data_IF_857403219095
#
_entry.id   IF_857403219095
#
_cell.length_a   1.000
_cell.length_b   1.000
_cell.length_c   1.000
_cell.angle_alpha   90.00
_cell.angle_beta   90.00
_cell.angle_gamma   90.00
#
_symmetry.space_group_name_H-M   'P 1'
#
loop_
_entity.id
_entity.type
_entity.pdbx_description
1 polymer ?
#
# COMPACT_ATOMS: atom_id res chain seq x y z
N UNK A 1 -36.64 -15.75 2.58
CA UNK A 1 -35.88 -15.22 2.93
C UNK A 1 -34.80 -16.31 3.09
N UNK A 2 -34.07 -15.75 2.52
CA UNK A 2 -32.47 -16.77 3.14
C UNK A 2 -31.94 -16.51 4.33
N UNK A 3 -32.07 -16.68 5.63
CA UNK A 3 -31.20 -16.36 6.41
C UNK A 3 -29.95 -16.23 6.49
N UNK A 4 -29.15 -15.71 6.24
CA UNK A 4 -28.02 -15.35 6.24
C UNK A 4 -27.67 -15.65 8.01
N UNK A 5 -25.99 -16.86 8.01
CA UNK A 5 -25.79 -16.83 9.01
C UNK A 5 -25.05 -15.65 9.47
N UNK A 6 -25.53 -15.20 11.07
CA UNK A 6 -25.47 -14.34 11.42
C UNK A 6 -24.05 -14.07 11.79
N UNK A 7 -22.68 -14.73 11.68
CA UNK A 7 -21.24 -15.14 11.10
C UNK A 7 -20.61 -14.94 10.50
N UNK A 8 -21.47 -15.59 8.91
CA UNK A 8 -20.82 -15.58 7.48
C UNK A 8 -21.40 -14.26 6.75
N UNK A 9 -20.10 -13.75 6.00
CA UNK A 9 -20.03 -12.76 4.63
C UNK A 9 -21.48 -12.77 3.96
N UNK A 10 -21.93 -11.70 4.02
CA UNK A 10 -23.27 -11.76 3.03
C UNK A 10 -22.23 -11.69 1.10
N UNK A 11 -23.50 -12.19 0.39
CA UNK A 11 -23.14 -12.56 -1.19
C UNK A 11 -22.81 -11.10 -1.15
N UNK A 12 -23.09 -9.64 -0.89
CA UNK A 12 -22.56 -8.75 -1.82
C UNK A 12 -21.28 -8.17 -1.01
N UNK A 13 -21.16 -8.45 0.22
CA UNK A 13 -19.90 -8.67 0.50
C UNK A 13 -18.58 -9.27 0.15
N UNK A 14 -18.97 -10.89 0.19
CA UNK A 14 -17.77 -11.74 -0.52
C UNK A 14 -17.87 -10.81 -2.71
N UNK A 15 -18.95 -10.40 -3.27
CA UNK A 15 -18.75 -10.08 -4.26
C UNK A 15 -17.78 -8.92 -4.32
N UNK A 16 -18.09 -7.65 -4.02
CA UNK A 16 -17.11 -7.07 -2.62
C UNK A 16 -16.11 -6.94 -3.06
N UNK A 17 -15.47 -8.09 -2.04
CA UNK A 17 -14.36 -8.23 -1.58
C UNK A 17 -13.91 -9.06 -2.92
N UNK A 18 -14.28 -9.89 -4.13
CA UNK A 18 -13.87 -10.39 -5.30
C UNK A 18 -13.43 -9.57 -6.19
N UNK A 19 -14.43 -8.13 -6.57
CA UNK A 19 -14.15 -7.24 -7.45
C UNK A 19 -12.85 -6.37 -6.81
N UNK A 20 -12.53 -6.18 -5.35
CA UNK A 20 -11.44 -5.57 -5.10
C UNK A 20 -10.36 -6.04 -5.31
N UNK A 21 -10.18 -7.67 -4.99
CA UNK A 21 -9.10 -8.62 -5.01
C UNK A 21 -8.74 -8.47 -6.84
N UNK A 22 -9.95 -8.34 -7.74
CA UNK A 22 -9.68 -8.22 -8.77
C UNK A 22 -8.91 -7.06 -9.73
N UNK A 23 -9.52 -6.23 -9.20
CA UNK A 23 -8.98 -4.77 -9.38
C UNK A 23 -7.59 -4.54 -9.16
N UNK A 24 -7.55 -5.26 -7.81
CA UNK A 24 -6.08 -4.87 -7.16
C UNK A 24 -4.76 -5.12 -8.14
N UNK A 25 -5.36 -6.51 -8.94
CA UNK A 25 -3.97 -7.04 -9.77
C UNK A 25 -2.80 -7.53 -9.30
N UNK A 26 -2.62 -7.52 -7.80
CA UNK A 26 -1.52 -7.94 -6.88
C UNK A 26 -0.92 -9.12 -6.81
N UNK A 27 -1.77 -10.12 -7.60
CA UNK A 27 -0.95 -11.20 -7.54
C UNK A 27 -1.30 -12.18 -8.80
N UNK A 28 0.13 -13.32 -9.02
CA UNK A 28 -0.13 -13.74 -10.20
C UNK A 28 -1.43 -14.30 -10.20
N UNK A 29 -2.04 -14.82 -11.71
CA UNK A 29 -3.46 -15.30 -12.36
C UNK A 29 -3.36 -16.71 -11.53
N UNK A 30 -2.41 -17.39 -11.36
CA UNK A 30 -2.65 -18.86 -10.03
C UNK A 30 -2.51 -18.76 -9.03
N UNK A 31 -1.97 -17.81 -8.44
CA UNK A 31 -2.63 -17.54 -6.59
C UNK A 31 -3.78 -17.16 -6.87
N UNK A 32 -4.09 -15.66 -7.73
CA UNK A 32 -5.55 -15.25 -7.91
C UNK A 32 -6.60 -16.14 -7.72
N UNK A 33 -7.19 -16.39 -8.53
CA UNK A 33 -8.28 -17.17 -9.32
C UNK A 33 -8.43 -18.33 -8.53
N UNK A 34 -7.37 -19.08 -7.69
CA UNK A 34 -7.60 -20.25 -6.52
C UNK A 34 -8.48 -19.76 -5.56
N UNK A 35 -7.88 -18.21 -4.62
CA UNK A 35 -8.12 -17.14 -4.06
C UNK A 35 -10.08 -17.26 -4.43
N UNK A 36 -10.30 -16.33 -5.57
CA UNK A 36 -11.44 -16.42 -5.69
C UNK A 36 -12.55 -17.58 -5.72
N UNK A 37 -11.67 -18.65 -6.48
CA UNK A 37 -12.96 -19.90 -6.15
C UNK A 37 -13.08 -19.96 -4.23
N UNK A 38 -12.16 -20.27 -3.82
CA UNK A 38 -12.03 -20.36 -2.40
C UNK A 38 -12.99 -19.56 -1.65
N UNK A 39 -13.17 -18.58 -1.75
CA UNK A 39 -14.44 -17.31 -1.40
C UNK A 39 -15.11 -17.64 -1.76
N UNK A 40 -15.50 -18.21 -3.25
CA UNK A 40 -17.12 -18.01 -3.50
C UNK A 40 -17.40 -19.44 -2.94
N UNK A 41 -16.48 -20.65 -2.76
CA UNK A 41 -17.00 -22.01 -2.72
C UNK A 41 -17.52 -22.10 -0.73
N UNK A 42 -16.24 -21.46 -0.51
CA UNK A 42 -16.85 -21.23 1.01
C UNK A 42 -17.25 -20.47 1.98
N UNK A 43 -17.74 -19.11 1.14
CA UNK A 43 -18.00 -17.69 1.95
C UNK A 43 -19.52 -17.99 1.66
N UNK A 44 -20.31 -18.45 0.38
CA UNK A 44 -21.36 -18.06 -0.56
C UNK A 44 -22.24 -18.88 -0.22
N UNK A 45 -23.49 -19.15 0.09
CA UNK A 45 -24.32 -19.92 0.02
C UNK A 45 -24.40 -20.98 -0.96
N UNK A 46 -24.73 -21.98 -0.71
CA UNK A 46 -24.87 -23.17 -2.41
C UNK A 46 -25.80 -22.02 -2.99
N UNK A 47 -26.65 -21.90 -3.34
CA UNK A 47 -28.10 -21.76 -4.20
C UNK A 47 -27.36 -20.12 -4.96
N UNK A 48 -26.27 -19.79 -4.95
CA UNK A 48 -25.68 -18.09 -5.00
C UNK A 48 -24.22 -18.44 -5.66
N UNK A 49 -23.80 -19.54 -5.64
CA UNK A 49 -22.68 -19.75 -5.55
C UNK A 49 -22.13 -19.29 -7.46
N UNK A 50 -23.48 -20.24 -8.24
CA UNK A 50 -23.39 -19.59 -9.47
C UNK A 50 -23.40 -18.51 -9.77
N UNK A 51 -24.33 -17.48 -9.25
CA UNK A 51 -24.81 -16.62 -9.68
C UNK A 51 -23.71 -15.57 -9.30
N UNK A 52 -23.21 -15.55 -7.92
CA UNK A 52 -21.81 -14.54 -7.46
C UNK A 52 -20.87 -15.40 -8.85
N UNK A 53 -20.41 -16.51 -9.04
CA UNK A 53 -19.03 -16.86 -10.09
C UNK A 53 -20.01 -16.46 -11.83
N UNK A 54 -20.63 -15.92 -11.65
CA UNK A 54 -21.39 -15.41 -13.36
C UNK A 54 -20.51 -13.89 -13.12
N UNK A 55 -20.74 -13.37 -11.84
CA UNK A 55 -20.81 -11.94 -11.53
C UNK A 55 -19.10 -11.26 -11.55
N UNK A 56 -18.16 -12.45 -11.38
CA UNK A 56 -17.15 -11.82 -11.47
C UNK A 56 -16.40 -12.53 -12.93
N UNK A 57 -16.89 -13.89 -13.61
CA UNK A 57 -16.48 -14.66 -14.28
C UNK A 57 -15.88 -13.55 -15.60
N UNK A 58 -16.58 -12.95 -16.37
CA UNK A 58 -15.52 -11.90 -17.29
C UNK A 58 -14.40 -11.18 -17.04
N UNK A 59 -14.32 -10.83 -15.66
CA UNK A 59 -13.13 -9.97 -15.09
C UNK A 59 -11.90 -10.92 -14.77
N UNK A 60 -12.38 -12.47 -14.38
CA UNK A 60 -11.47 -13.43 -13.81
C UNK A 60 -10.80 -13.89 -15.27
N UNK A 61 -11.63 -13.87 -16.46
CA UNK A 61 -11.37 -14.68 -17.66
C UNK A 61 -10.12 -13.31 -17.90
N UNK A 62 -10.63 -12.13 -18.14
CA UNK A 62 -9.33 -10.97 -18.27
C UNK A 62 -8.49 -10.49 -17.62
N UNK A 63 -7.84 -11.19 -16.36
CA UNK A 63 -7.53 -10.58 -15.08
C UNK A 63 -6.04 -10.35 -15.61
N UNK A 64 -5.94 -9.38 -15.45
CA UNK A 64 -3.96 -8.85 -16.10
C UNK A 64 -2.81 -9.38 -14.63
N UNK A 65 -2.64 -9.89 -14.57
CA UNK A 65 -1.78 -10.27 -13.24
C UNK A 65 -0.31 -9.31 -13.25
N UNK A 66 0.20 -8.96 -12.72
CA UNK A 66 1.46 -7.68 -12.30
C UNK A 66 2.50 -8.25 -12.86
N UNK A 67 3.53 -7.71 -13.71
CA UNK A 67 4.68 -8.06 -14.80
C UNK A 67 5.86 -8.62 -13.91
N UNK A 68 5.76 -8.41 -12.72
CA UNK A 68 6.81 -9.14 -12.17
C UNK A 68 7.06 -10.33 -12.29
N UNK A 69 5.95 -11.47 -11.98
CA UNK A 69 5.29 -13.30 -12.48
C UNK A 69 6.16 -13.33 -10.74
N UNK A 70 6.01 -12.90 -10.18
CA UNK A 70 6.57 -13.79 -8.81
C UNK A 70 5.29 -14.25 -7.91
N UNK A 71 5.63 -15.31 -7.19
CA UNK A 71 4.28 -15.61 -6.46
C UNK A 71 5.02 -15.13 -5.13
N UNK A 72 4.15 -14.54 -4.25
CA UNK A 72 4.24 -13.50 -3.34
C UNK A 72 3.85 -14.31 -1.74
N UNK A 73 2.80 -15.22 -1.95
CA UNK A 73 2.02 -15.10 -0.93
C UNK A 73 2.93 -16.45 -0.02
N UNK A 74 3.90 -17.30 -0.25
CA UNK A 74 4.44 -17.84 0.61
C UNK A 74 5.19 -16.65 1.58
N UNK A 75 5.99 -15.48 0.57
CA UNK A 75 6.70 -14.49 1.56
C UNK A 75 6.10 -13.35 2.20
N UNK A 76 4.65 -13.34 1.98
CA UNK A 76 3.86 -12.39 2.78
C UNK A 76 3.66 -13.22 4.28
N UNK A 77 3.73 -14.45 4.29
CA UNK A 77 3.30 -15.33 5.98
C UNK A 77 4.40 -15.05 6.61
N UNK A 78 5.30 -15.61 5.72
CA UNK A 78 6.95 -15.52 6.52
C UNK A 78 7.46 -14.32 7.26
N UNK A 79 6.88 -13.30 6.37
CA UNK A 79 7.96 -12.02 6.57
C UNK A 79 6.30 -11.45 7.37
N UNK A 80 4.86 -11.73 7.88
CA UNK A 80 4.09 -11.15 8.81
C UNK A 80 4.42 -12.23 9.92
N UNK A 81 5.06 -13.37 9.81
CA UNK A 81 5.30 -14.26 11.47
C UNK A 81 6.83 -13.04 12.09
N UNK A 82 7.72 -12.17 10.98
CA UNK A 82 8.88 -12.18 11.38
C UNK A 82 8.74 -10.47 12.05
N UNK A 83 7.78 -9.91 11.18
CA UNK A 83 6.81 -8.66 12.12
C UNK A 83 6.52 -8.99 13.02
N UNK A 84 5.41 -9.86 13.14
CA UNK A 84 4.94 -10.10 14.54
C UNK A 84 5.89 -10.36 15.89
N UNK A 85 6.85 -11.19 15.39
CA UNK A 85 8.20 -11.54 16.72
C UNK A 85 8.55 -10.53 16.83
N UNK A 86 9.22 -9.49 15.68
CA UNK A 86 10.21 -8.65 16.07
C UNK A 86 11.49 -9.07 15.66
N UNK A 87 11.34 -10.31 14.62
CA UNK A 87 12.88 -10.70 14.29
C UNK A 87 13.39 -10.12 13.22
N UNK A 88 14.86 -9.91 13.27
CA UNK A 88 15.49 -8.97 12.60
C UNK A 88 15.13 -10.18 10.87
N UNK A 89 15.43 -9.45 9.81
CA UNK A 89 15.32 -10.05 8.74
C UNK A 89 16.91 -10.18 7.46
N UNK A 90 17.21 -10.54 7.15
CA UNK A 90 18.44 -10.51 5.81
C UNK A 90 17.82 -10.73 4.97
N UNK A 91 17.85 -9.73 3.97
CA UNK A 91 16.85 -9.52 2.49
C UNK A 91 18.40 -9.20 1.45
N UNK A 92 18.25 -10.11 0.36
CA UNK A 92 18.72 -9.72 -0.81
C UNK A 92 17.89 -9.21 -1.78
N UNK A 93 18.09 -7.69 -2.06
CA UNK A 93 17.12 -7.35 -2.18
C UNK A 93 17.12 -6.62 -3.80
N UNK A 94 16.75 -6.14 -4.90
CA UNK A 94 17.13 -5.72 -6.13
C UNK A 94 16.42 -4.25 -6.30
N UNK A 95 17.78 -3.63 -6.19
CA UNK A 95 17.36 -1.86 -6.65
C UNK A 95 16.77 -1.45 -7.44
N UNK A 96 16.09 -0.97 -7.73
CA UNK A 96 15.58 -0.16 -9.01
C UNK A 96 16.22 0.69 -9.72
N UNK A 97 17.09 0.98 -8.85
CA UNK A 97 17.91 2.19 -9.58
C UNK A 97 19.00 1.67 -11.07
N UNK A 98 19.78 0.23 -10.69
CA UNK A 98 20.80 -0.34 -11.31
C UNK A 98 20.26 -1.85 -11.27
N UNK A 99 19.47 -2.59 -10.79
CA UNK A 99 18.81 -4.04 -10.44
C UNK A 99 20.06 -4.26 -10.01
N UNK A 100 20.82 -4.44 -9.20
CA UNK A 100 21.97 -4.63 -8.60
C UNK A 100 21.10 -5.31 -7.16
N UNK A 101 21.45 -6.57 -7.03
CA UNK A 101 20.95 -7.00 -5.79
C UNK A 101 22.02 -6.90 -4.75
N UNK A 102 21.56 -6.39 -3.86
CA UNK A 102 22.07 -6.04 -2.25
C UNK A 102 21.52 -6.83 -1.25
N UNK A 103 22.74 -6.70 -0.07
CA UNK A 103 22.15 -7.44 1.07
C UNK A 103 21.53 -6.43 1.79
N UNK A 104 20.93 -6.72 2.68
CA UNK A 104 20.50 -5.74 4.26
C UNK A 104 19.29 -6.77 5.16
N UNK A 105 20.19 -6.33 6.18
CA UNK A 105 19.74 -6.39 7.28
C UNK A 105 19.11 -5.48 8.11
N UNK A 106 17.81 -6.25 8.17
CA UNK A 106 16.47 -4.88 8.26
C UNK A 106 15.45 -5.38 8.99
N UNK A 107 14.45 -4.65 10.44
CA UNK A 107 13.81 -4.82 11.20
C UNK A 107 12.46 -4.21 10.49
N UNK A 108 11.80 -5.69 10.47
CA UNK A 108 10.31 -4.75 9.27
C UNK A 108 9.33 -5.05 10.79
N UNK A 109 8.60 -3.86 10.43
CA UNK A 109 7.64 -3.17 11.00
C UNK A 109 6.23 -2.77 10.85
N UNK A 110 6.36 -4.12 9.37
CA UNK A 110 4.96 -3.87 8.62
C UNK A 110 4.49 -4.44 7.09
N UNK A 111 3.95 -4.59 7.21
CA UNK A 111 3.61 -5.09 5.48
C UNK A 111 2.26 -4.45 5.16
N UNK A 112 2.30 -3.70 4.02
CA UNK A 112 1.46 -2.77 3.39
C UNK A 112 0.94 -3.32 2.07
N UNK A 113 -0.49 -3.13 1.56
CA UNK A 113 -0.63 -3.17 -0.05
C UNK A 113 -0.52 -1.59 -0.35
N UNK A 114 -0.35 -1.12 -1.55
CA UNK A 114 -0.60 -0.28 -2.39
C UNK A 114 -0.67 -0.38 -3.91
N UNK A 115 -1.88 0.26 -4.64
CA UNK A 115 -1.71 -0.35 -6.48
C UNK A 115 -1.78 -1.52 -6.36
N UNK A 116 -0.58 -1.80 -7.02
CA UNK A 116 -0.44 -3.23 -7.59
C UNK A 116 0.24 -3.87 -6.51
N UNK A 117 1.17 -3.58 -5.60
CA UNK A 117 2.08 -4.15 -4.42
C UNK A 117 2.20 -4.25 -3.27
N UNK A 118 2.48 -5.51 -2.54
CA UNK A 118 2.67 -5.56 -1.55
C UNK A 118 4.52 -5.31 -1.36
N UNK A 119 4.30 -4.24 -0.03
CA UNK A 119 5.41 -3.66 0.78
C UNK A 119 5.80 -4.00 1.68
N UNK A 120 6.99 -4.50 2.30
CA UNK A 120 7.65 -4.62 3.76
C UNK A 120 8.29 -3.10 3.83
N UNK A 121 7.62 -2.66 5.00
CA UNK A 121 8.39 -1.59 5.86
C UNK A 121 9.20 -1.90 6.52
N UNK A 122 10.41 -1.19 7.09
CA UNK A 122 11.43 -2.00 7.79
C UNK A 122 12.35 -0.98 8.13
N UNK A 123 12.95 -1.05 9.15
CA UNK A 123 13.92 -0.14 9.57
C UNK A 123 15.45 -0.76 8.82
N UNK A 124 16.48 0.13 8.67
CA UNK A 124 17.73 -0.22 8.26
C UNK A 124 18.35 -0.83 9.33
N UNK A 125 19.15 -1.81 9.93
CA UNK A 125 20.10 -1.93 11.01
C UNK A 125 21.13 -1.11 10.82
N UNK A 126 21.77 -0.83 9.69
CA UNK A 126 22.97 0.02 9.39
C UNK A 126 22.62 0.76 8.39
N UNK A 127 22.98 1.99 8.91
CA UNK A 127 22.36 3.53 8.45
C UNK A 127 23.49 4.53 7.97
N UNK A 128 24.69 3.44 7.49
CA UNK A 128 25.86 4.46 7.19
C UNK A 128 25.63 5.35 6.00
N UNK A 129 24.73 4.48 4.94
CA UNK A 129 24.49 4.91 4.15
C UNK A 129 23.58 6.07 3.76
N UNK A 130 22.41 6.38 4.73
CA UNK A 130 21.37 7.60 4.48
C UNK A 130 22.42 9.16 5.24
N UNK A 131 21.74 9.93 4.34
CA UNK A 131 21.94 11.07 3.84
C UNK A 131 21.91 12.00 5.50
N UNK A 132 20.77 10.84 6.24
CA UNK A 132 20.42 12.04 7.40
C UNK A 132 20.21 10.47 8.46
N UNK A 133 21.48 9.66 9.10
CA UNK A 133 21.24 8.36 9.84
C UNK A 133 20.63 8.56 10.93
N UNK A 134 20.00 10.05 11.39
CA UNK A 134 18.59 10.00 12.36
C UNK A 134 17.51 10.33 12.18
N UNK A 135 17.13 9.86 10.45
CA UNK A 135 15.73 9.68 10.48
C UNK A 135 15.23 8.55 10.63
N UNK A 136 14.28 8.45 11.33
CA UNK A 136 13.54 7.69 11.91
C UNK A 136 12.12 6.49 11.20
N UNK A 137 12.42 7.26 9.91
CA UNK A 137 11.41 6.67 8.57
C UNK A 137 12.01 5.20 8.48
N UNK A 138 10.94 4.43 8.06
CA UNK A 138 11.35 2.79 7.90
C UNK A 138 11.26 2.99 5.97
N UNK A 139 12.47 2.26 5.82
CA UNK A 139 12.42 1.88 4.26
C UNK A 139 11.66 1.12 4.00
N UNK A 140 10.95 0.99 2.99
CA UNK A 140 9.73 0.38 1.93
C UNK A 140 10.87 -0.38 1.07
N UNK A 141 10.26 -1.44 1.12
CA UNK A 141 10.65 -2.86 -0.21
C UNK A 141 9.43 -2.95 -0.42
N UNK A 142 9.41 -3.19 -1.96
CA UNK A 142 8.38 -4.65 -2.81
C UNK A 142 9.14 -5.48 -2.50
N UNK A 143 8.49 -6.49 -2.23
CA UNK A 143 8.22 -7.73 -1.62
C UNK A 143 8.41 -8.95 -2.96
N UNK A 144 7.87 -8.16 -4.29
CA UNK A 144 8.30 -8.96 -5.48
C UNK A 144 9.69 -8.86 -5.88
N UNK A 145 10.56 -7.62 -5.43
CA UNK A 145 11.93 -7.63 -5.38
C UNK A 145 12.98 -8.03 -4.17
N UNK A 146 12.22 -8.75 -3.55
CA UNK A 146 13.15 -9.21 -2.52
C UNK A 146 13.37 -11.19 -3.28
N UNK A 147 14.67 -10.80 -3.55
CA UNK A 147 15.28 -12.15 -4.79
C UNK A 147 15.33 -13.29 -3.84
N UNK A 148 15.59 -13.31 -2.61
CA UNK A 148 15.83 -14.35 -1.06
C UNK A 148 15.78 -13.46 0.46
N UNK A 149 15.32 -13.88 0.84
CA UNK A 149 15.41 -13.68 2.72
C UNK A 149 15.87 -15.17 3.63
N UNK A 150 16.52 -14.35 4.70
CA UNK A 150 16.35 -15.52 5.90
C UNK A 150 16.03 -14.47 6.99
N UNK A 151 15.06 -15.38 8.01
CA UNK A 151 14.20 -14.59 9.17
C UNK A 151 15.72 -15.47 10.01
N UNK A 152 16.28 -14.53 11.08
CA UNK A 152 17.14 -14.26 12.14
C UNK A 152 16.18 -14.84 12.84
N UNK A 153 17.33 -15.44 13.92
CA UNK A 153 16.83 -15.70 15.75
C UNK A 153 17.61 -14.26 16.68
N UNK A 154 17.92 -13.29 15.76
CA UNK A 154 17.68 -12.32 16.60
C UNK A 154 16.61 -11.40 16.69
N UNK A 155 16.31 -10.91 17.49
CA UNK A 155 14.91 -10.18 17.81
C UNK A 155 15.36 -8.37 18.11
N UNK A 156 14.47 -7.63 17.47
CA UNK A 156 14.66 -6.14 17.99
C UNK A 156 13.49 -6.01 18.74
N UNK A 157 13.79 -4.31 19.35
CA UNK A 157 12.70 -4.00 20.37
C UNK A 157 12.31 -2.73 20.02
N UNK A 158 11.23 -2.92 19.37
CA UNK A 158 10.42 -0.81 19.15
C UNK A 158 9.75 -0.86 20.47
N UNK A 159 10.52 0.65 20.90
CA UNK A 159 9.62 1.16 22.47
C UNK A 159 8.09 1.16 21.79
N UNK A 160 7.25 1.89 22.64
CA UNK A 160 5.79 1.58 22.47
C UNK A 160 5.51 2.90 22.13
N UNK A 161 6.07 4.15 22.09
CA UNK A 161 5.91 5.29 21.60
C UNK A 161 6.78 5.50 20.10
N UNK A 162 7.77 4.70 20.03
CA UNK A 162 7.94 4.61 18.43
C UNK A 162 7.57 3.64 17.34
N UNK A 163 6.56 2.97 17.91
CA UNK A 163 5.68 1.76 17.30
C UNK A 163 5.42 2.76 15.73
N UNK A 164 5.75 2.09 14.84
CA UNK A 164 5.06 2.38 13.63
C UNK A 164 3.83 1.84 13.44
N UNK A 165 3.10 3.09 13.10
CA UNK A 165 1.43 3.06 13.09
C UNK A 165 1.51 2.90 11.01
N UNK A 166 1.00 1.25 10.71
CA UNK A 166 0.77 1.52 9.43
C UNK A 166 -0.24 2.20 8.62
N UNK A 167 -1.69 2.64 9.65
CA UNK A 167 -2.84 3.39 9.72
C UNK A 167 -2.40 5.19 9.03
N UNK A 168 -1.77 5.35 10.25
CA UNK A 168 -0.82 7.03 10.15
C UNK A 168 0.26 6.60 9.43
N UNK A 169 0.69 5.94 9.04
CA UNK A 169 1.57 6.05 7.64
C UNK A 169 0.82 6.23 6.33
N UNK A 170 -0.20 5.44 6.51
CA UNK A 170 -0.94 4.96 5.27
C UNK A 170 -2.05 6.29 5.06
N UNK A 171 -2.23 7.30 5.72
CA UNK A 171 -3.04 8.49 5.21
C UNK A 171 -1.72 9.74 4.62
N UNK A 172 -0.35 9.21 5.36
CA UNK A 172 0.17 10.52 4.49
C UNK A 172 1.09 10.08 3.39
N UNK A 173 0.85 8.71 3.08
CA UNK A 173 2.48 8.65 2.28
C UNK A 173 1.74 8.34 1.02
N UNK A 174 1.98 8.73 -0.39
CA UNK A 174 1.88 8.84 -1.71
C UNK A 174 2.84 8.04 -2.59
N UNK A 175 2.11 6.92 -2.69
CA UNK A 175 2.86 5.99 -4.01
C UNK A 175 4.24 5.34 -3.15
N UNK A 176 3.85 4.74 -2.24
CA UNK A 176 4.66 4.12 -1.14
C UNK A 176 6.47 5.03 -1.19
N UNK A 177 6.16 6.15 -1.97
CA UNK A 177 7.47 7.27 -1.48
C UNK A 177 7.43 7.68 0.00
N UNK A 178 7.87 7.30 1.29
CA UNK A 178 8.57 7.31 2.23
C UNK A 178 9.62 8.88 2.41
N UNK A 179 9.64 9.12 3.54
CA UNK A 179 10.23 10.02 3.93
C UNK A 179 9.95 11.16 4.88
N UNK A 180 10.34 12.76 5.51
CA UNK A 180 10.08 13.63 6.23
C UNK A 180 8.26 13.81 5.66
N UNK A 181 7.69 13.93 7.29
CA UNK A 181 6.78 14.59 7.19
C UNK A 181 6.45 16.16 6.77
N UNK A 182 5.30 16.30 5.63
CA UNK A 182 5.90 17.68 4.89
C UNK A 182 4.42 18.22 5.24
N UNK A 183 4.41 19.62 5.37
CA UNK A 183 2.86 20.22 5.19
C UNK A 183 2.64 21.25 3.94
N UNK A 184 1.72 20.66 3.10
CA UNK A 184 1.17 21.32 1.88
C UNK A 184 0.41 22.01 1.77
N UNK A 185 0.16 23.25 1.09
CA UNK A 185 -0.69 24.08 0.69
C UNK A 185 -1.23 24.40 -0.55
N UNK A 186 -2.13 23.92 -1.11
CA UNK A 186 -2.46 23.95 -2.92
C UNK A 186 -3.83 24.67 -3.45
N UNK A 187 -4.07 25.40 -4.26
CA UNK A 187 -5.28 25.38 -4.89
C UNK A 187 -5.64 24.35 -5.87
N UNK A 188 -6.78 23.96 -5.40
CA UNK A 188 -7.48 23.25 -6.58
C UNK A 188 -8.78 23.74 -6.88
N UNK A 189 -8.94 24.10 -8.57
CA UNK A 189 -9.94 23.97 -9.52
C UNK A 189 -10.52 22.93 -10.23
N UNK A 190 -10.11 21.50 -9.89
CA UNK A 190 -10.99 20.47 -10.61
C UNK A 190 -12.55 20.49 -10.03
N UNK A 191 -13.28 19.18 -10.58
CA UNK A 191 -14.25 19.04 -10.66
C UNK A 191 -14.78 18.53 -9.62
N UNK A 192 -14.20 17.36 -8.63
CA UNK A 192 -14.56 17.38 -7.99
C UNK A 192 -13.10 16.96 -6.19
N UNK A 193 -13.91 17.81 -5.26
CA UNK A 193 -12.95 17.73 -3.91
C UNK A 193 -13.08 16.36 -3.51
N UNK A 194 -14.04 15.95 -3.48
CA UNK A 194 -14.39 14.70 -2.97
C UNK A 194 -13.06 13.61 -3.08
N UNK A 195 -12.55 13.70 -4.64
CA UNK A 195 -11.42 12.73 -4.83
C UNK A 195 -10.42 13.29 -4.25
N UNK A 196 -9.73 14.48 -4.32
CA UNK A 196 -8.68 15.38 -3.63
C UNK A 196 -8.96 14.73 -2.06
N UNK A 197 -9.84 14.77 -1.75
CA UNK A 197 -10.27 14.23 0.11
C UNK A 197 -10.09 12.87 0.40
N UNK A 198 -10.48 12.10 -0.48
CA UNK A 198 -10.63 10.91 -0.42
C UNK A 198 -9.25 9.99 -0.86
N UNK A 199 -8.22 11.01 -2.07
CA UNK A 199 -6.59 10.30 -2.15
C UNK A 199 -5.79 10.91 -1.03
N UNK A 200 -6.03 12.11 -0.66
CA UNK A 200 -5.15 12.53 0.52
C UNK A 200 -6.21 12.65 1.81
N UNK A 201 -6.01 11.51 2.46
CA UNK A 201 -6.51 11.13 3.87
C UNK A 201 -6.84 12.65 5.44
N UNK A 202 -4.74 13.14 5.01
CA UNK A 202 -5.05 14.32 5.88
C UNK A 202 -5.48 15.86 4.88
N UNK A 203 -5.86 15.45 4.03
CA UNK A 203 -6.37 16.90 3.78
C UNK A 203 -7.83 17.39 4.49
N UNK A 204 -7.86 18.94 4.24
CA UNK A 204 -8.55 19.65 4.79
C UNK A 204 -8.44 21.31 3.61
N UNK A 205 -10.03 21.35 4.15
CA UNK A 205 -10.50 22.55 3.08
C UNK A 205 -10.01 23.53 3.93
N UNK A 206 -9.46 24.44 3.83
CA UNK A 206 -9.35 25.94 4.31
C UNK A 206 -9.68 27.19 3.88
N UNK A 207 -10.24 27.31 2.76
CA UNK A 207 -10.71 28.02 1.72
C UNK A 207 -11.77 27.67 0.79
N UNK A 208 -12.74 28.18 0.47
CA UNK A 208 -13.78 28.12 -1.16
C UNK A 208 -13.98 29.26 -1.07
N UNK A 209 -14.23 29.49 -2.93
CA UNK A 209 -14.68 30.41 -3.26
C UNK A 209 -15.40 30.30 -4.72
N UNK A 210 -15.68 30.93 -5.69
CA UNK A 210 -16.21 30.48 -7.02
C UNK A 210 -15.16 29.91 -7.62
N UNK A 211 -14.22 29.80 -7.87
CA UNK A 211 -13.10 29.55 -8.73
C UNK A 211 -12.76 28.05 -7.55
N UNK A 212 -12.92 27.45 -6.83
CA UNK A 212 -12.55 25.98 -6.13
C UNK A 212 -11.92 26.35 -4.88
N UNK A 213 -11.13 25.52 -4.59
CA UNK A 213 -10.68 24.93 -2.85
C UNK A 213 -9.49 25.41 -2.63
N UNK A 214 -9.23 26.02 -1.54
CA UNK A 214 -7.46 26.02 -0.98
C UNK A 214 -7.58 24.97 0.59
N UNK A 215 -6.78 23.83 0.02
CA UNK A 215 -6.43 22.38 0.89
C UNK A 215 -5.33 22.80 1.78
N UNK A 216 -5.00 21.75 2.76
CA UNK A 216 -4.24 21.89 3.61
C UNK A 216 -4.11 20.27 3.51
N UNK A 217 -2.45 19.56 3.19
CA UNK A 217 -2.65 18.56 3.65
C UNK A 217 -1.16 18.01 4.09
N UNK A 218 -0.82 16.48 4.70
CA UNK A 218 0.29 16.64 5.56
C UNK A 218 0.49 15.16 5.15
N UNK A 219 1.82 15.15 4.55
CA UNK A 219 2.03 14.32 3.56
C UNK A 219 3.92 13.28 4.00
N UNK A 220 3.66 12.63 3.52
CA UNK A 220 5.53 11.95 3.86
C UNK A 220 6.22 11.61 2.71
N UNK A 221 6.93 12.05 2.43
CA UNK A 221 8.50 12.15 1.45
C UNK A 221 7.61 12.76 0.27
N UNK A 222 8.64 12.69 -1.26
CA UNK A 222 8.21 13.30 -2.44
C UNK A 222 6.60 12.63 -3.03
N UNK A 223 6.29 11.32 -2.38
CA UNK A 223 5.20 10.83 -3.60
C UNK A 223 3.96 11.73 -4.22
N UNK A 224 3.90 12.84 -3.26
CA UNK A 224 2.91 13.66 -3.00
C UNK A 224 3.21 14.72 -4.76
N UNK A 225 4.54 14.72 -5.06
CA UNK A 225 5.18 15.87 -6.41
C UNK A 225 4.29 14.61 -7.45
N UNK A 226 4.58 13.66 -7.38
CA UNK A 226 3.82 12.50 -8.77
C UNK A 226 2.14 12.87 -8.72
N UNK A 227 1.59 13.10 -7.01
CA UNK A 227 0.20 13.46 -7.37
C UNK A 227 -0.44 14.47 -8.11
N UNK A 228 0.43 16.00 -7.19
CA UNK A 228 0.54 17.08 -8.34
C UNK A 228 0.67 17.20 -9.61
N UNK A 229 1.34 16.70 -10.14
CA UNK A 229 1.96 16.60 -11.89
C UNK A 229 0.58 15.58 -12.23
N UNK A 230 0.30 14.45 -12.03
CA UNK A 230 -0.81 14.05 -12.17
C UNK A 230 -2.25 14.83 -12.83
N UNK A 231 -1.64 15.78 -11.61
CA UNK A 231 -3.74 16.53 -11.58
C UNK A 231 -3.43 17.78 -12.51
N UNK A 232 -2.34 18.14 -13.53
CA UNK A 232 -2.21 19.33 -14.44
C UNK A 232 -2.71 20.15 -13.41
N UNK A 233 -3.39 21.02 -14.45
CA UNK A 233 -3.85 22.69 -13.87
C UNK A 233 -4.58 22.69 -13.16
N UNK A 234 -5.08 21.60 -12.85
CA UNK A 234 -6.29 21.76 -11.62
C UNK A 234 -5.79 22.21 -9.78
N UNK A 235 -4.00 21.54 -9.69
CA UNK A 235 -3.47 22.06 -8.56
C UNK A 235 -2.66 22.92 -8.87
N UNK A 236 -2.45 23.76 -8.14
CA UNK A 236 -1.95 24.91 -8.10
C UNK A 236 -0.96 24.93 -6.34
N UNK A 237 0.05 25.02 -6.03
CA UNK A 237 0.77 24.80 -5.02
C UNK A 237 1.14 26.28 -4.80
N UNK A 238 0.49 26.53 -3.46
CA UNK A 238 0.56 27.69 -2.73
C UNK A 238 1.77 27.67 -2.02
N UNK A 239 1.78 26.69 -0.91
CA UNK A 239 3.19 26.07 0.02
C UNK A 239 3.26 25.33 0.00
N UNK A 240 4.54 25.21 0.04
CA UNK A 240 5.70 23.18 0.58
C UNK A 240 6.73 23.52 1.13
N UNK A 241 6.23 22.91 2.24
CA UNK A 241 7.90 22.69 2.59
C UNK A 241 8.67 22.09 2.35
N UNK A 242 8.30 21.24 1.02
CA UNK A 242 9.56 20.98 0.16
C UNK A 242 9.90 22.15 -0.69
N UNK A 243 10.67 22.33 0.01
CA UNK A 243 11.14 23.65 -1.10
C UNK A 243 12.80 23.20 -1.80
N UNK A 244 12.55 24.06 -3.05
CA UNK A 244 13.95 24.15 -3.96
C UNK A 244 13.88 22.69 -4.99
N UNK A 245 12.69 23.18 -6.38
CA UNK A 245 12.95 22.10 -7.42
C UNK A 245 11.69 22.00 -8.08
N UNK A 246 10.96 22.54 -7.91
CA UNK A 246 9.70 22.37 -9.37
C UNK A 246 9.97 24.04 -9.84
#
# INVERSE_FOLDING_TARGET
MIQTDPKGLSNSEILAVCKILLESRSLRRDEMLPILEKLVECAVPEPNKKLVGELIANESFHYIPPHHGKAILPNLWELGQAVRHQQVVEIEYERMKDHELVKRRVQPVGIMFSEYYFYLTAFLEDKSHFENPGDLFPTIYRIDRIASFQVLDEHFRVPYRDRFEEGEFRKRVQFMYGGKLQHIKFRYTGPSIEAVLDRLPTARIVAEDENGWTVEAEVFGKGIEMWVRSQGEYVQIIKSDIVSGL
#
